data_IF_098711488601
#
_entry.id   IF_098711488601
#
_cell.length_a   1.000
_cell.length_b   1.000
_cell.length_c   1.000
_cell.angle_alpha   90.00
_cell.angle_beta   90.00
_cell.angle_gamma   90.00
#
_symmetry.space_group_name_H-M   'P 1'
#
loop_
_entity.id
_entity.type
_entity.pdbx_description
1 polymer ?
#
# COMPACT_ATOMS: atom_id res chain seq x y z
N UNK A 1 -23.32 5.10 -5.84
CA UNK A 1 -24.15 4.90 -4.38
C UNK A 1 -24.86 3.76 -4.17
N UNK A 2 -24.61 2.71 -3.79
CA UNK A 2 -25.72 1.49 -3.54
C UNK A 2 -27.10 1.84 -2.89
N UNK A 3 -28.33 1.54 -3.11
CA UNK A 3 -29.37 1.77 -2.39
C UNK A 3 -29.29 1.19 -0.91
N UNK A 4 -30.29 1.21 0.01
CA UNK A 4 -30.06 1.29 1.29
C UNK A 4 -30.15 -0.07 1.54
N UNK A 5 -31.22 -0.70 0.39
CA UNK A 5 -31.52 -2.18 0.53
C UNK A 5 -30.70 -3.25 0.26
N UNK A 6 -29.72 -2.69 -0.80
CA UNK A 6 -28.14 -3.62 -1.54
C UNK A 6 -27.77 -3.37 -0.92
N UNK A 7 -27.20 -2.25 0.04
CA UNK A 7 -25.92 -2.28 0.98
C UNK A 7 -26.44 -3.10 2.30
N UNK A 8 -27.60 -3.55 2.40
CA UNK A 8 -28.36 -4.34 3.89
C UNK A 8 -28.05 -5.51 3.36
N UNK A 9 -28.31 -6.00 1.91
CA UNK A 9 -28.06 -7.28 1.85
C UNK A 9 -26.73 -7.74 1.24
N UNK A 10 -25.59 -6.80 0.87
CA UNK A 10 -24.28 -6.89 0.83
C UNK A 10 -23.46 -7.26 2.09
N UNK A 11 -23.67 -5.59 2.43
CA UNK A 11 -22.98 -5.75 3.98
C UNK A 11 -23.75 -6.56 5.49
N UNK A 12 -24.10 -7.10 5.52
CA UNK A 12 -24.81 -7.92 6.51
C UNK A 12 -25.17 -6.50 7.55
N UNK A 13 -24.74 -5.50 7.04
CA UNK A 13 -25.23 -4.08 8.25
C UNK A 13 -24.98 -3.07 7.73
N UNK A 14 -24.97 -1.62 8.91
CA UNK A 14 -24.76 -0.29 8.59
C UNK A 14 -23.08 -0.11 8.80
N UNK A 15 -22.95 -1.07 10.05
CA UNK A 15 -22.12 -0.74 10.96
C UNK A 15 -20.81 -1.58 9.72
N UNK A 16 -20.76 -2.80 9.13
CA UNK A 16 -20.31 -3.85 8.36
C UNK A 16 -19.49 -2.51 7.23
N UNK A 17 -20.31 -1.56 6.57
CA UNK A 17 -20.31 -1.21 5.08
C UNK A 17 -19.50 0.56 5.90
N UNK A 18 -19.75 1.26 6.75
CA UNK A 18 -18.99 1.77 7.24
C UNK A 18 -17.54 1.82 7.49
N UNK A 19 -17.30 0.15 8.08
CA UNK A 19 -16.04 -0.66 8.74
C UNK A 19 -14.83 -0.37 7.20
N UNK A 20 -15.91 -1.51 6.72
CA UNK A 20 -15.43 -1.25 5.11
C UNK A 20 -14.50 0.29 4.46
N UNK A 21 -15.57 1.16 5.01
CA UNK A 21 -15.20 2.88 3.31
C UNK A 21 -13.67 3.13 5.16
N UNK A 22 -13.86 2.82 6.19
CA UNK A 22 -13.31 3.49 6.98
C UNK A 22 -11.64 2.64 6.40
N UNK A 23 -11.51 1.43 6.14
CA UNK A 23 -10.60 0.58 6.38
C UNK A 23 -9.99 0.84 4.95
N UNK A 24 -10.63 0.91 3.17
CA UNK A 24 -10.00 2.00 2.39
C UNK A 24 -9.85 2.89 2.42
N UNK A 25 -10.36 3.63 3.07
CA UNK A 25 -9.76 5.10 3.45
C UNK A 25 -8.40 5.18 4.30
N UNK A 26 -8.01 4.08 5.10
CA UNK A 26 -6.81 3.87 5.51
C UNK A 26 -5.65 3.40 4.57
N UNK A 27 -6.35 2.85 3.88
CA UNK A 27 -5.11 1.61 2.83
C UNK A 27 -4.90 3.18 1.64
N UNK A 28 -5.66 3.86 1.87
CA UNK A 28 -5.08 5.03 0.60
C UNK A 28 -4.71 6.32 1.24
N UNK A 29 -4.80 6.73 2.45
CA UNK A 29 -4.11 7.45 3.22
C UNK A 29 -3.17 7.32 3.81
N UNK A 30 -2.82 5.87 4.35
CA UNK A 30 -1.97 5.99 5.61
C UNK A 30 -0.97 4.85 4.63
N UNK A 31 -1.42 3.40 4.24
CA UNK A 31 -0.59 2.59 4.25
C UNK A 31 0.00 2.11 2.61
N UNK A 32 -0.33 3.08 1.68
CA UNK A 32 0.26 3.42 0.41
C UNK A 32 1.48 4.83 0.66
N UNK A 33 1.47 5.61 1.77
CA UNK A 33 2.50 6.65 2.39
C UNK A 33 3.94 5.53 2.81
N UNK A 34 3.56 4.51 3.52
CA UNK A 34 4.57 3.37 3.76
C UNK A 34 5.02 3.13 2.55
N UNK A 35 4.84 2.74 1.37
CA UNK A 35 5.46 1.78 0.98
C UNK A 35 6.63 2.68 0.08
N UNK A 36 6.29 4.04 -0.19
CA UNK A 36 7.51 4.51 -1.19
C UNK A 36 9.06 4.68 -0.23
N UNK A 37 8.41 5.30 1.07
CA UNK A 37 10.15 5.46 1.83
C UNK A 37 10.50 3.67 2.01
N UNK A 38 9.92 2.87 2.38
CA UNK A 38 10.02 1.56 2.23
C UNK A 38 11.04 0.76 1.01
N UNK A 39 10.78 1.28 -0.47
CA UNK A 39 11.46 0.73 -1.63
C UNK A 39 12.90 1.73 -1.72
N UNK A 40 12.66 2.96 -1.29
CA UNK A 40 14.07 3.99 -1.50
C UNK A 40 14.63 4.14 -0.20
N UNK A 41 14.88 3.49 0.24
CA UNK A 41 15.89 3.66 2.08
C UNK A 41 17.08 3.46 1.59
N UNK A 42 17.60 2.87 0.74
CA UNK A 42 19.34 2.58 0.39
C UNK A 42 19.39 3.47 -1.14
N UNK A 43 20.17 3.40 -1.64
CA UNK A 43 20.42 3.56 -3.02
C UNK A 43 20.09 2.40 -3.91
N UNK A 44 21.01 1.17 -3.35
CA UNK A 44 20.60 -0.01 -4.03
C UNK A 44 19.15 -0.24 -4.12
N UNK A 45 17.96 -0.17 -3.04
CA UNK A 45 16.79 -0.64 -3.39
C UNK A 45 16.20 0.29 -4.31
N UNK A 46 16.69 1.65 -3.98
CA UNK A 46 15.91 2.46 -5.28
C UNK A 46 16.03 1.80 -6.56
N UNK A 47 17.41 1.73 -7.02
CA UNK A 47 17.84 1.29 -7.82
C UNK A 47 17.28 0.22 -8.64
N UNK A 48 17.39 -1.42 -7.60
CA UNK A 48 16.46 -2.47 -8.05
C UNK A 48 15.25 -2.12 -8.23
N UNK A 49 14.60 -1.19 -7.69
CA UNK A 49 13.10 -0.90 -7.40
C UNK A 49 12.65 -0.17 -8.95
N UNK A 50 13.75 0.76 -9.25
CA UNK A 50 13.53 1.46 -10.70
C UNK A 50 13.50 0.57 -12.19
N UNK A 51 14.67 -0.63 -11.24
CA UNK A 51 14.81 -1.25 -12.59
C UNK A 51 13.54 -2.32 -12.86
N UNK A 52 13.05 -2.96 -11.86
CA UNK A 52 11.57 -3.40 -11.84
C UNK A 52 10.72 -2.40 -12.17
N UNK A 53 10.66 -1.06 -11.89
CA UNK A 53 9.42 -0.61 -12.51
C UNK A 53 9.70 -0.35 -14.50
N UNK A 54 10.68 -0.27 -14.77
CA UNK A 54 11.14 0.28 -16.18
C UNK A 54 11.27 -1.40 -16.93
N UNK A 55 11.49 -2.21 -15.85
CA UNK A 55 11.67 -3.61 -17.09
C UNK A 55 10.04 -4.25 -17.12
N UNK A 56 8.97 -4.11 -16.07
CA UNK A 56 7.40 -3.92 -16.33
C UNK A 56 7.46 -2.98 -17.46
N UNK A 57 7.45 -1.85 -17.13
CA UNK A 57 7.14 -0.67 -17.76
C UNK A 57 7.49 -1.43 -19.29
N UNK A 58 7.02 0.01 -19.86
CA UNK A 58 6.90 -0.02 -21.48
C UNK A 58 7.54 1.08 -21.87
N UNK A 59 9.12 1.45 -21.74
CA UNK A 59 9.89 2.25 -21.60
C UNK A 59 11.16 1.52 -22.82
N UNK A 60 11.40 2.72 -23.52
CA UNK A 60 12.64 2.53 -24.50
C UNK A 60 13.77 2.35 -24.06
N UNK A 61 14.30 2.01 -24.49
CA UNK A 61 16.11 1.27 -23.91
C UNK A 61 16.66 2.43 -23.40
N UNK A 62 17.05 4.21 -24.19
CA UNK A 62 17.28 5.03 -24.03
C UNK A 62 16.95 5.45 -22.55
N UNK A 63 15.38 5.77 -22.73
CA UNK A 63 14.26 5.89 -21.77
C UNK A 63 14.39 5.67 -20.15
N UNK A 64 14.97 3.59 -20.83
CA UNK A 64 14.66 3.16 -20.00
C UNK A 64 15.78 3.03 -18.58
N UNK A 65 17.34 3.71 -19.08
CA UNK A 65 18.43 3.70 -18.57
C UNK A 65 18.41 5.10 -17.83
N UNK A 66 17.41 6.02 -18.63
CA UNK A 66 17.77 7.68 -17.95
C UNK A 66 16.82 7.24 -16.89
N UNK A 67 15.99 6.69 -16.77
CA UNK A 67 14.64 6.31 -15.29
C UNK A 67 15.27 5.33 -14.81
N UNK A 68 15.90 4.54 -14.59
CA UNK A 68 16.74 4.06 -13.67
C UNK A 68 17.84 4.44 -12.99
N UNK A 69 18.61 5.22 -13.21
CA UNK A 69 19.24 5.76 -12.86
C UNK A 69 19.43 7.09 -12.25
N UNK A 70 18.29 8.17 -12.76
CA UNK A 70 18.03 9.85 -12.40
C UNK A 70 16.56 9.32 -11.70
N UNK A 71 16.04 8.71 -11.97
CA UNK A 71 15.02 8.33 -11.27
C UNK A 71 15.16 7.84 -9.96
N UNK A 72 15.72 6.66 -9.93
CA UNK A 72 16.56 6.02 -8.44
C UNK A 72 17.24 7.65 -7.74
N UNK A 73 17.66 8.09 -8.33
CA UNK A 73 18.38 9.40 -7.52
C UNK A 73 16.99 10.12 -6.90
N UNK A 74 16.13 10.61 -8.09
CA UNK A 74 15.27 11.67 -7.48
C UNK A 74 14.65 10.86 -6.72
N UNK A 75 13.89 9.78 -6.52
CA UNK A 75 13.09 8.75 -5.42
C UNK A 75 13.70 8.38 -4.22
N UNK A 76 14.98 8.53 -4.07
CA UNK A 76 16.02 8.72 -2.85
C UNK A 76 15.48 9.62 -1.87
N UNK A 77 15.71 11.22 -2.90
CA UNK A 77 15.92 12.05 -2.21
C UNK A 77 14.37 12.41 -1.98
N UNK A 78 13.45 12.19 -2.68
CA UNK A 78 11.75 12.26 -2.56
C UNK A 78 11.47 11.37 -0.87
N UNK A 79 11.94 10.14 -1.43
CA UNK A 79 11.72 9.35 -0.19
C UNK A 79 12.36 9.83 1.66
N UNK A 80 13.28 10.26 1.42
CA UNK A 80 13.77 10.93 2.98
C UNK A 80 12.98 12.33 2.80
N UNK A 81 12.57 13.47 2.05
CA UNK A 81 11.32 14.00 2.53
C UNK A 81 10.40 13.76 2.51
N UNK A 82 9.63 12.61 2.30
CA UNK A 82 8.74 11.61 2.58
C UNK A 82 8.48 11.16 4.23
N UNK A 83 9.42 10.15 4.45
CA UNK A 83 10.08 10.15 5.78
C UNK A 83 9.95 11.09 6.76
N UNK A 84 10.70 12.33 6.28
CA UNK A 84 10.39 13.54 7.56
C UNK A 84 8.94 14.29 7.12
N UNK A 85 8.12 14.28 6.57
CA UNK A 85 6.92 15.02 6.39
C UNK A 85 5.78 13.85 7.06
N UNK A 86 5.72 12.84 6.93
CA UNK A 86 5.10 12.11 7.50
C UNK A 86 5.15 11.20 8.77
N UNK A 87 6.34 11.85 9.32
CA UNK A 87 7.32 11.58 10.79
C UNK A 87 7.41 9.78 11.18
N UNK A 88 7.51 9.31 10.01
CA UNK A 88 8.12 7.66 10.24
C UNK A 88 9.15 7.70 11.19
N UNK A 89 9.01 6.27 11.65
CA UNK A 89 10.10 6.00 12.25
C UNK A 89 11.61 6.32 11.74
N UNK A 90 12.60 5.63 12.58
CA UNK A 90 13.93 5.85 11.21
C UNK A 90 14.05 4.62 10.70
N UNK A 91 13.47 3.37 11.26
CA UNK A 91 13.18 1.96 10.62
C UNK A 91 12.19 1.93 10.11
N UNK A 92 12.04 2.15 8.39
CA UNK A 92 10.25 2.47 7.90
C UNK A 92 9.62 0.39 8.41
N UNK A 93 10.93 -0.30 7.81
CA UNK A 93 10.02 -1.21 7.91
C UNK A 93 9.35 -1.62 9.42
N UNK A 94 9.64 -1.05 10.09
CA UNK A 94 8.80 -0.40 11.96
C UNK A 94 7.50 -0.54 11.40
N UNK A 95 7.28 0.38 10.58
CA UNK A 95 6.15 1.19 10.68
C UNK A 95 5.37 0.39 9.53
N UNK A 96 5.74 -0.15 8.63
CA UNK A 96 4.77 -1.55 7.81
C UNK A 96 4.33 -2.61 8.71
N UNK A 97 5.21 -3.10 9.77
CA UNK A 97 5.07 -4.27 10.64
C UNK A 97 3.65 -3.08 11.32
N UNK A 98 3.86 -2.46 12.31
CA UNK A 98 3.00 -2.06 12.62
C UNK A 98 1.39 -1.86 11.97
N UNK A 99 1.60 -1.37 11.12
CA UNK A 99 0.71 -1.37 9.85
C UNK A 99 -0.08 -2.52 9.49
N UNK A 100 0.81 -3.70 9.41
CA UNK A 100 -0.35 -4.86 9.03
C UNK A 100 -0.54 -5.92 10.38
N UNK A 101 0.18 -5.48 11.41
CA UNK A 101 -0.33 -6.12 12.60
C UNK A 101 -1.80 -5.45 13.34
N UNK A 102 -1.77 -3.88 12.76
CA UNK A 102 -3.07 -3.13 12.91
C UNK A 102 -3.83 -3.79 12.33
N UNK A 103 -3.88 -3.94 11.01
CA UNK A 103 -4.80 -4.73 9.99
C UNK A 103 -5.45 -6.15 10.24
N UNK A 104 -4.27 -7.22 10.67
CA UNK A 104 -4.65 -8.12 11.30
C UNK A 104 -5.45 -8.20 12.79
N UNK A 105 -5.19 -7.44 13.48
CA UNK A 105 -5.77 -6.85 14.49
C UNK A 105 -7.18 -6.44 14.24
N UNK A 106 -7.23 -5.80 13.01
CA UNK A 106 -8.79 -5.01 12.91
C UNK A 106 -9.45 -6.26 12.22
N UNK A 107 -9.18 -6.95 11.43
CA UNK A 107 -9.75 -8.10 10.48
C UNK A 107 -9.85 -9.21 11.80
N UNK A 108 -9.77 -9.73 13.08
CA UNK A 108 -9.99 -10.37 14.15
C UNK A 108 -9.34 -11.51 13.95
N UNK A 109 -9.58 -12.61 14.62
CA UNK A 109 -9.70 -13.82 14.85
C UNK A 109 -10.70 -14.58 14.26
N UNK A 110 -11.66 -14.47 14.06
CA UNK A 110 -13.16 -15.16 14.02
C UNK A 110 -13.48 -15.29 12.67
N UNK A 111 -13.21 -14.41 11.91
CA UNK A 111 -13.15 -14.51 10.61
C UNK A 111 -11.74 -14.48 9.86
N UNK A 112 -12.40 -15.02 8.41
CA UNK A 112 -10.86 -15.11 7.42
C UNK A 112 -10.52 -13.51 6.81
N UNK A 113 -11.44 -12.91 6.88
CA UNK A 113 -11.49 -11.25 6.25
C UNK A 113 -12.38 -10.22 7.05
N UNK A 114 -11.79 -9.29 6.67
CA UNK A 114 -12.74 -7.69 7.28
C UNK A 114 -13.80 -8.16 6.57
N UNK A 115 -14.19 -8.40 5.41
CA UNK A 115 -15.81 -8.68 4.86
C UNK A 115 -16.49 -9.79 5.21
N UNK A 116 -15.71 -10.87 6.55
CA UNK A 116 -16.35 -12.17 7.01
C UNK A 116 -16.03 -13.24 6.04
N UNK A 117 -16.65 -14.17 5.22
CA UNK A 117 -16.10 -15.74 4.58
C UNK A 117 -15.66 -15.28 3.30
N UNK A 118 -15.77 -13.41 2.65
CA UNK A 118 -15.08 -13.52 1.32
C UNK A 118 -14.82 -11.87 1.77
N UNK A 119 -13.31 -11.70 0.73
CA UNK A 119 -13.13 -10.51 1.15
C UNK A 119 -14.32 -9.39 0.45
N UNK A 120 -14.31 -8.46 1.29
CA UNK A 120 -14.50 -7.15 0.93
C UNK A 120 -13.66 -6.37 -0.02
N UNK A 121 -14.36 -4.65 -0.21
CA UNK A 121 -13.37 -3.67 -0.88
C UNK A 121 -12.12 -3.44 -0.24
N UNK A 122 -12.21 -3.18 1.47
CA UNK A 122 -11.51 -2.88 2.43
C UNK A 122 -10.16 -3.74 2.13
N UNK A 123 -10.32 -5.44 2.00
CA UNK A 123 -9.99 -6.52 2.06
C UNK A 123 -8.77 -6.69 0.24
N UNK A 124 -9.37 -5.92 -0.33
CA UNK A 124 -9.14 -5.76 -1.51
C UNK A 124 -7.81 -4.19 -1.93
N UNK A 125 -8.11 -3.81 -1.45
CA UNK A 125 -7.61 -2.39 -0.74
C UNK A 125 -6.11 -2.61 -0.38
N UNK A 126 -5.85 -3.28 0.49
CA UNK A 126 -5.07 -3.37 1.60
C UNK A 126 -4.00 -4.62 0.83
N UNK A 127 -4.59 -5.77 0.42
CA UNK A 127 -4.02 -6.51 -0.34
C UNK A 127 -3.69 -6.08 -1.75
N UNK A 128 -4.44 -4.97 -2.55
CA UNK A 128 -3.63 -4.49 -3.65
C UNK A 128 -2.70 -3.58 -3.12
N UNK A 129 -2.69 -2.63 -2.30
CA UNK A 129 -1.67 -1.91 -1.56
C UNK A 129 -0.18 -2.80 -1.54
N UNK A 130 -0.29 -3.85 -0.69
CA UNK A 130 1.04 -5.08 0.21
C UNK A 130 1.16 -5.88 -1.21
N UNK A 131 0.49 -6.05 -2.49
CA UNK A 131 0.84 -6.46 -3.14
C UNK A 131 2.16 -6.21 -4.28
N UNK A 132 2.30 -4.67 -4.50
CA UNK A 132 3.54 -4.39 -4.91
C UNK A 132 4.72 -4.19 -4.20
N UNK A 133 4.70 -4.64 -3.39
CA UNK A 133 5.82 -5.36 -2.54
C UNK A 133 6.49 -6.57 -2.99
N UNK A 134 5.42 -7.41 -3.42
CA UNK A 134 5.94 -8.84 -3.33
C UNK A 134 6.92 -8.89 -4.64
N UNK A 135 7.02 -8.03 -5.64
CA UNK A 135 7.30 -8.41 -7.12
C UNK A 135 9.06 -7.95 -6.77
N UNK A 136 9.38 -7.10 -5.77
CA UNK A 136 11.11 -6.77 -5.55
C UNK A 136 11.49 -6.86 -4.37
#
# INVERSE_FOLDING_TARGET
>A
MLDEKEAQRTYGGKEARMEEMKWQQWADDWLVHLISPNFYQTPTEALASLDYIVCEGKFRAVEATMAKYVGAAAMYLISKRLKSRHHLQDDVCTDLYEAANKWVTAVGKDQPFMGGQKPNLADLAVYGVLRVIEGL
#
